data_IF_413249675701
#
_entry.id   IF_413249675701
#
_cell.length_a   1.000
_cell.length_b   1.000
_cell.length_c   1.000
_cell.angle_alpha   90.00
_cell.angle_beta   90.00
_cell.angle_gamma   90.00
#
_symmetry.space_group_name_H-M   'P 1'
#
loop_
_entity.id
_entity.type
_entity.pdbx_description
1 polymer ?
#
# COMPACT_ATOMS: atom_id res chain seq x y z
N UNK A 1 -19.16 4.27 -14.87
CA UNK A 1 -18.76 3.01 -13.39
C UNK A 1 -19.09 4.43 -11.91
N UNK A 2 -20.08 3.88 -11.19
CA UNK A 2 -19.66 5.05 -10.00
C UNK A 2 -19.40 4.30 -9.26
N UNK A 3 -18.01 5.33 -8.54
CA UNK A 3 -17.22 5.37 -7.68
C UNK A 3 -17.43 5.75 -6.55
N UNK A 4 -16.80 5.32 -5.29
CA UNK A 4 -17.16 6.01 -3.83
C UNK A 4 -15.36 6.52 -3.76
N UNK A 5 -15.05 7.85 -3.17
CA UNK A 5 -14.11 8.30 -2.76
C UNK A 5 -13.50 8.18 -1.39
N UNK A 6 -12.64 8.27 -0.56
CA UNK A 6 -12.16 8.02 0.43
C UNK A 6 -11.19 9.34 1.14
N UNK A 7 -11.14 9.86 1.42
CA UNK A 7 -10.31 11.31 2.90
C UNK A 7 -9.31 10.73 3.62
N UNK A 8 -8.30 10.79 3.74
CA UNK A 8 -7.70 10.18 5.34
C UNK A 8 -8.50 11.21 6.57
N UNK A 9 -8.62 12.24 6.50
CA UNK A 9 -9.79 12.71 7.59
C UNK A 9 -10.87 12.70 7.84
N UNK A 10 -11.56 12.25 6.74
CA UNK A 10 -12.97 11.64 7.26
C UNK A 10 -13.25 10.15 7.58
N UNK A 11 -12.05 9.55 6.53
CA UNK A 11 -12.41 7.74 6.45
C UNK A 11 -11.09 6.94 6.82
N UNK A 12 -10.02 7.93 6.84
CA UNK A 12 -9.19 6.85 7.95
C UNK A 12 -8.16 6.79 6.99
N UNK A 13 -8.12 6.77 5.33
CA UNK A 13 -7.41 6.46 4.50
C UNK A 13 -7.81 6.95 3.31
N UNK A 14 -6.76 7.30 1.97
CA UNK A 14 -6.67 7.82 0.57
C UNK A 14 -6.89 6.61 -0.15
N UNK A 15 -8.14 7.02 -0.68
CA UNK A 15 -8.37 5.60 -1.83
C UNK A 15 -9.60 6.11 -2.62
N UNK A 16 -10.38 5.18 -3.80
CA UNK A 16 -11.40 4.47 -4.46
C UNK A 16 -11.86 3.34 -4.73
N UNK A 17 -13.44 3.39 -4.32
CA UNK A 17 -13.94 2.11 -4.50
C UNK A 17 -14.69 1.99 -5.86
N UNK A 18 -14.44 0.80 -6.18
CA UNK A 18 -14.66 0.19 -7.66
C UNK A 18 -15.66 -0.70 -7.24
N UNK A 19 -17.10 -0.24 -7.20
CA UNK A 19 -17.56 -1.89 -7.69
C UNK A 19 -18.40 -2.77 -8.86
N UNK A 20 -17.71 -4.06 -9.11
CA UNK A 20 -18.23 -4.80 -9.73
C UNK A 20 -19.65 -4.47 -9.99
N UNK A 21 -20.36 -5.03 -11.95
CA UNK A 21 -21.12 -5.24 -12.27
C UNK A 21 -22.61 -6.03 -11.43
N UNK A 22 -22.06 -7.57 -11.10
CA UNK A 22 -22.67 -8.72 -10.34
C UNK A 22 -22.13 -8.10 -9.20
N UNK A 23 -23.16 -9.26 -7.88
CA UNK A 23 -23.12 -9.19 -6.46
C UNK A 23 -22.16 -9.94 -6.19
N UNK A 24 -20.76 -9.55 -5.62
CA UNK A 24 -19.64 -10.02 -5.10
C UNK A 24 -19.58 -10.00 -3.71
N UNK A 25 -19.05 -11.14 -3.19
CA UNK A 25 -18.55 -10.17 -1.49
C UNK A 25 -17.00 -10.92 -1.61
N UNK A 26 -16.19 -10.60 -2.48
CA UNK A 26 -14.64 -10.44 -3.16
C UNK A 26 -14.28 -9.31 -2.99
N UNK A 27 -13.21 -8.66 -2.42
CA UNK A 27 -12.39 -7.17 -3.37
C UNK A 27 -11.47 -7.56 -2.99
N UNK A 28 -10.50 -6.35 -4.04
CA UNK A 28 -9.13 -6.73 -3.46
C UNK A 28 -8.50 -5.05 -3.19
N UNK A 29 -8.31 -4.87 -2.16
CA UNK A 29 -7.01 -3.66 -1.44
C UNK A 29 -5.99 -3.96 -2.66
N UNK A 30 -6.07 -2.84 -3.70
CA UNK A 30 -4.97 -2.55 -4.98
C UNK A 30 -4.19 -1.27 -4.59
N UNK A 31 -3.11 -1.79 -4.26
CA UNK A 31 -1.84 -0.59 -4.22
C UNK A 31 -0.82 -0.26 -5.23
N UNK A 32 -0.94 -0.30 -6.36
CA UNK A 32 0.26 0.14 -7.28
C UNK A 32 -0.59 1.02 -7.99
N UNK A 33 0.70 1.92 -8.66
CA UNK A 33 0.51 3.39 -9.06
C UNK A 33 0.80 4.68 -7.73
N UNK A 34 1.24 5.37 -8.20
CA UNK A 34 1.04 6.67 -7.26
C UNK A 34 0.15 6.99 -6.59
N UNK A 35 -1.01 7.41 -7.59
CA UNK A 35 -2.14 7.77 -6.90
C UNK A 35 -3.51 6.56 -7.23
N UNK A 36 -4.41 6.53 -6.36
CA UNK A 36 -5.62 5.55 -6.32
C UNK A 36 -6.00 5.52 -7.71
N UNK A 37 -6.38 6.86 -8.48
CA UNK A 37 -6.63 6.55 -10.02
C UNK A 37 -5.89 7.02 -11.14
N UNK A 38 -4.46 6.73 -10.86
CA UNK A 38 -3.81 6.59 -12.22
C UNK A 38 -3.79 5.90 -13.31
N UNK A 39 -3.25 5.52 -14.08
CA UNK A 39 -3.29 4.92 -15.22
C UNK A 39 -2.87 2.86 -14.64
N UNK A 40 -1.86 3.17 -13.60
CA UNK A 40 -1.70 1.82 -13.18
C UNK A 40 -3.17 1.42 -12.31
N UNK A 41 -3.20 2.10 -11.61
CA UNK A 41 -4.42 1.73 -10.96
C UNK A 41 -5.39 1.42 -11.60
N UNK A 42 -6.04 2.52 -12.83
CA UNK A 42 -6.99 2.44 -13.34
C UNK A 42 -7.52 0.90 -14.07
N UNK A 43 -5.86 0.79 -14.64
CA UNK A 43 -5.77 -0.95 -15.46
C UNK A 43 -6.19 -2.16 -14.95
N UNK A 44 -5.12 -2.15 -13.42
CA UNK A 44 -5.55 -3.14 -12.66
C UNK A 44 -7.33 -3.06 -12.41
N UNK A 45 -8.26 -1.68 -11.94
CA UNK A 45 -9.46 -1.94 -11.38
C UNK A 45 -10.21 -2.55 -12.67
N UNK A 46 -9.72 -2.32 -14.53
CA UNK A 46 -10.40 -2.51 -15.13
C UNK A 46 -10.35 -4.19 -15.23
N UNK A 47 -9.49 -4.82 -14.92
CA UNK A 47 -8.97 -6.08 -15.33
C UNK A 47 -9.51 -6.92 -14.38
N UNK A 48 -9.85 -6.22 -12.85
CA UNK A 48 -10.50 -7.14 -11.62
C UNK A 48 -11.94 -7.15 -12.05
N UNK A 49 -12.61 -6.11 -12.41
CA UNK A 49 -13.92 -5.83 -12.19
C UNK A 49 -14.31 -6.47 -13.62
N UNK A 50 -13.83 -6.92 -14.89
CA UNK A 50 -14.31 -7.56 -15.46
C UNK A 50 -14.16 -9.41 -15.33
N UNK A 51 -13.05 -9.20 -14.09
CA UNK A 51 -14.14 -10.79 -13.44
C UNK A 51 -14.83 -10.97 -12.47
N UNK A 52 -15.49 -10.07 -11.94
CA UNK A 52 -16.47 -9.93 -11.06
C UNK A 52 -15.95 -9.88 -9.20
N UNK A 53 -14.98 -8.71 -9.57
CA UNK A 53 -14.21 -8.63 -8.51
C UNK A 53 -14.42 -7.02 -7.74
N UNK A 54 -15.01 -6.96 -6.96
CA UNK A 54 -14.75 -5.32 -6.77
C UNK A 54 -13.40 -4.84 -5.92
N UNK A 55 -12.84 -3.50 -6.32
CA UNK A 55 -11.34 -3.33 -6.23
C UNK A 55 -11.70 -1.64 -5.51
N UNK A 56 -10.77 -1.91 -4.44
CA UNK A 56 -10.45 -0.62 -3.57
C UNK A 56 -8.86 -0.42 -4.00
N UNK A 57 -8.61 0.77 -4.66
CA UNK A 57 -7.50 1.25 -4.71
C UNK A 57 -7.41 1.91 -3.88
N UNK A 58 -6.04 1.76 -3.38
CA UNK A 58 -5.38 3.06 -1.97
C UNK A 58 -3.86 3.18 -2.70
N UNK A 59 -3.72 4.47 -2.05
CA UNK A 59 -2.12 5.14 -1.97
C UNK A 59 -1.99 5.38 -0.66
N UNK A 60 -0.53 5.03 -0.51
CA UNK A 60 0.34 5.26 0.71
C UNK A 60 0.60 6.29 0.91
N UNK A 61 0.53 7.22 -0.47
CA UNK A 61 1.81 8.26 -0.06
C UNK A 61 0.48 9.43 -1.10
N UNK A 62 -0.01 10.09 -0.34
CA UNK A 62 -0.94 11.29 -0.37
C UNK A 62 0.14 12.31 -1.15
N UNK A 63 0.40 12.83 -2.06
CA UNK A 63 1.05 13.61 -3.08
C UNK A 63 2.91 13.99 -2.41
N UNK A 64 3.02 13.62 -1.30
CA UNK A 64 4.16 13.53 -0.45
C UNK A 64 5.00 12.31 -0.25
N UNK A 65 6.26 12.01 -1.26
CA UNK A 65 7.15 11.05 -1.12
C UNK A 65 7.88 10.71 -0.04
N UNK A 66 6.72 10.38 1.37
CA UNK A 66 7.43 10.18 2.18
C UNK A 66 7.17 8.60 2.23
N UNK A 67 8.20 7.84 2.36
CA UNK A 67 8.13 6.37 2.75
C UNK A 67 8.18 5.90 4.00
N UNK A 68 7.53 6.65 5.45
CA UNK A 68 8.33 6.57 6.82
C UNK A 68 6.77 6.48 7.36
N UNK A 69 6.69 5.53 8.38
CA UNK A 69 5.96 5.20 9.65
C UNK A 69 4.31 5.83 8.92
N UNK A 70 4.03 5.04 7.71
CA UNK A 70 2.89 4.45 7.26
C UNK A 70 2.23 4.09 7.96
N UNK A 71 0.92 4.48 8.96
CA UNK A 71 0.13 3.70 9.76
C UNK A 71 -0.50 2.62 9.27
N UNK A 72 -0.73 1.55 9.62
CA UNK A 72 -0.87 -0.07 8.96
C UNK A 72 -2.58 0.52 9.66
N UNK A 73 -3.07 1.57 10.13
CA UNK A 73 -4.41 1.46 10.79
C UNK A 73 -5.12 2.07 9.40
N UNK A 74 -4.88 2.77 8.84
CA UNK A 74 -4.83 2.75 7.39
C UNK A 74 -5.55 1.95 6.34
N UNK A 75 -4.97 0.39 6.65
CA UNK A 75 -5.08 -0.67 5.87
C UNK A 75 -6.68 -1.52 6.33
N UNK A 76 -6.37 -1.18 7.98
CA UNK A 76 -7.30 -1.67 9.22
C UNK A 76 -8.98 -0.78 8.61
N UNK A 77 -8.94 0.34 8.73
CA UNK A 77 -10.27 1.05 8.44
C UNK A 77 -10.45 1.09 6.81
N UNK A 78 -9.65 0.45 5.77
CA UNK A 78 -9.90 -0.11 4.30
C UNK A 78 -11.05 -1.30 4.67
N UNK A 79 -10.20 -2.53 5.42
CA UNK A 79 -10.76 -3.54 5.87
C UNK A 79 -12.01 -3.54 6.58
N UNK A 80 -12.26 -2.27 7.28
CA UNK A 80 -13.34 -2.08 8.56
C UNK A 80 -14.47 -1.81 7.38
N UNK A 81 -14.17 -0.82 6.56
CA UNK A 81 -15.10 -0.85 5.41
C UNK A 81 -15.75 -1.47 4.44
N UNK A 82 -14.93 -1.96 4.11
CA UNK A 82 -14.90 -3.80 3.13
C UNK A 82 -16.01 -4.60 3.66
N UNK A 83 -15.86 -4.73 4.91
CA UNK A 83 -16.59 -5.71 5.89
C UNK A 83 -18.27 -5.20 5.96
N UNK A 84 -18.39 -3.33 6.22
CA UNK A 84 -19.63 -3.09 6.56
C UNK A 84 -19.84 -2.91 5.05
N UNK A 85 -19.45 -3.05 3.97
CA UNK A 85 -20.00 -3.53 2.73
C UNK A 85 -20.34 -5.03 2.29
N UNK A 86 -20.56 -6.15 3.35
CA UNK A 86 -20.86 -7.77 3.09
C UNK A 86 -19.49 -7.87 2.32
N UNK A 87 -18.65 -7.46 2.17
CA UNK A 87 -16.89 -8.21 1.50
C UNK A 87 -16.50 -9.07 2.57
N UNK A 88 -17.00 -10.74 1.88
CA UNK A 88 -15.69 -11.42 2.79
C UNK A 88 -14.59 -12.00 2.79
N UNK A 89 -14.05 -11.83 1.42
CA UNK A 89 -12.91 -12.07 1.05
C UNK A 89 -12.47 -10.93 0.45
N UNK A 90 -11.19 -10.83 1.42
CA UNK A 90 -10.52 -9.60 0.89
C UNK A 90 -9.12 -9.89 0.46
N UNK A 91 -8.61 -9.56 -0.52
CA UNK A 91 -7.74 -9.85 -1.06
C UNK A 91 -6.54 -8.79 -0.93
N UNK A 92 -5.31 -8.40 -0.79
CA UNK A 92 -4.31 -7.46 -1.09
C UNK A 92 -3.35 -7.53 -2.16
N UNK A 93 -3.32 -6.52 -3.00
CA UNK A 93 -2.00 -6.32 -4.20
C UNK A 93 -1.22 -5.23 -4.24
N UNK A 94 -0.07 -5.19 -3.57
CA UNK A 94 1.04 -4.14 -3.61
C UNK A 94 2.46 -4.71 -4.74
N UNK A 95 3.06 -3.84 -4.84
CA UNK A 95 4.20 -3.53 -5.84
C UNK A 95 5.67 -2.71 -5.47
N UNK A 96 6.34 -3.16 -5.21
CA UNK A 96 8.04 -2.77 -4.19
C UNK A 96 7.36 -2.43 -3.14
N UNK A 97 7.63 -1.49 -2.72
CA UNK A 97 7.59 -0.63 -0.74
C UNK A 97 6.05 -1.06 -0.53
N UNK A 98 4.96 -1.57 -1.45
CA UNK A 98 3.84 -1.42 -1.46
C UNK A 98 3.53 -3.05 -1.01
N UNK A 99 4.34 -3.71 -1.94
CA UNK A 99 4.09 -5.26 -2.14
C UNK A 99 4.82 -5.85 -0.69
N UNK A 100 6.01 -4.97 0.16
CA UNK A 100 6.36 -5.14 1.63
C UNK A 100 5.37 -4.61 2.72
N UNK A 101 4.26 -3.45 2.17
CA UNK A 101 3.15 -3.59 2.74
C UNK A 101 2.04 -4.03 2.81
N UNK A 102 1.95 -5.12 1.89
CA UNK A 102 0.49 -5.85 1.74
C UNK A 102 1.14 -7.27 2.34
N UNK A 103 2.41 -7.87 2.16
CA UNK A 103 2.68 -8.81 3.39
C UNK A 103 2.90 -8.34 4.63
N UNK A 104 3.33 -7.12 5.16
CA UNK A 104 3.19 -6.69 6.44
C UNK A 104 1.77 -6.50 6.99
N UNK A 105 0.91 -6.02 5.99
CA UNK A 105 -0.68 -5.90 6.30
C UNK A 105 -1.34 -7.51 6.49
N UNK A 106 -1.14 -8.08 5.78
CA UNK A 106 -1.09 -9.55 6.23
C UNK A 106 -0.87 -10.55 7.18
N UNK A 107 0.54 -9.98 7.72
CA UNK A 107 0.49 -10.72 8.93
C UNK A 107 0.13 -9.74 10.14
N UNK A 108 -0.60 -9.05 10.10
CA UNK A 108 -1.63 -8.26 11.23
C UNK A 108 -2.76 -8.29 11.01
N UNK A 109 -3.15 -8.68 9.65
CA UNK A 109 -4.75 -8.60 9.74
C UNK A 109 -5.41 -9.90 9.18
N UNK A 110 -6.17 -10.92 10.09
CA UNK A 110 -6.62 -11.94 9.43
C UNK A 110 -7.35 -12.19 8.59
N UNK A 111 -7.99 -11.14 8.57
CA UNK A 111 -9.54 -10.69 7.34
C UNK A 111 -8.53 -10.95 5.71
N UNK A 112 -7.60 -10.56 5.81
CA UNK A 112 -6.68 -10.38 4.34
C UNK A 112 -6.50 -12.28 3.99
N UNK A 113 -7.95 -12.49 2.72
CA UNK A 113 -7.50 -14.08 2.67
C UNK A 113 -6.25 -14.41 1.79
N UNK A 114 -5.75 -13.08 1.02
CA UNK A 114 -4.95 -13.48 -0.24
C UNK A 114 -4.35 -12.37 -0.45
N UNK A 115 -2.65 -12.65 -0.35
CA UNK A 115 -1.48 -11.58 -0.48
C UNK A 115 -1.15 -11.45 -2.08
N UNK A 116 -1.14 -10.75 -2.78
CA UNK A 116 0.16 -10.44 -3.85
C UNK A 116 1.05 -9.49 -3.66
N UNK A 117 2.42 -9.87 -3.36
CA UNK A 117 3.54 -8.95 -3.80
C UNK A 117 4.26 -9.15 -4.74
N UNK A 118 4.39 -7.97 -5.79
CA UNK A 118 5.08 -7.65 -6.72
C UNK A 118 6.16 -6.84 -5.88
N UNK A 119 7.74 -7.94 -6.09
CA UNK A 119 8.97 -7.77 -6.05
C UNK A 119 9.02 -6.50 -4.64
N UNK A 120 8.49 -7.78 -3.95
CA UNK A 120 8.74 -6.57 -2.09
C UNK A 120 9.78 -6.71 -1.47
N UNK A 121 10.41 -5.94 -0.58
CA UNK A 121 11.35 -6.69 0.17
C UNK A 121 11.01 -7.74 1.24
N UNK A 122 11.76 -8.93 2.05
CA UNK A 122 11.58 -9.70 2.56
C UNK A 122 11.71 -8.85 4.12
N UNK A 123 12.29 -8.19 4.09
CA UNK A 123 12.09 -7.02 5.68
C UNK A 123 11.26 -5.36 5.06
N UNK A 124 11.21 -5.01 6.19
CA UNK A 124 10.46 -3.64 6.48
C UNK A 124 11.89 -2.57 6.44
N UNK A 125 12.41 -1.83 5.50
CA UNK A 125 13.33 -1.24 5.65
C UNK A 125 12.96 0.21 6.61
N UNK A 126 14.62 0.80 6.89
CA UNK A 126 14.18 2.23 7.51
C UNK A 126 13.52 3.31 6.66
N UNK A 127 12.62 3.90 7.32
CA UNK A 127 11.72 5.47 7.05
C UNK A 127 13.04 5.97 6.28
N UNK A 128 12.26 6.31 4.61
CA UNK A 128 13.11 7.82 4.43
C UNK A 128 12.17 9.02 3.73
N UNK A 129 12.41 9.63 3.07
CA UNK A 129 11.81 10.84 2.55
C UNK A 129 13.02 10.73 0.59
N UNK A 130 11.96 10.67 -0.20
CA UNK A 130 12.50 11.03 -1.43
C UNK A 130 12.51 12.58 -2.04
N UNK A 131 13.68 13.09 -2.72
CA UNK A 131 13.51 13.96 -3.15
C UNK A 131 12.77 14.55 -4.29
N UNK A 132 12.25 15.49 -4.46
CA UNK A 132 11.82 15.54 -5.62
C UNK A 132 12.61 16.37 -6.78
N UNK A 133 13.66 16.67 -6.45
CA UNK A 133 14.41 17.78 -7.16
C UNK A 133 15.92 17.33 -7.62
N UNK A 134 16.20 16.34 -6.47
CA UNK A 134 17.61 15.47 -6.79
C UNK A 134 17.37 13.82 -8.05
N UNK A 135 16.33 13.69 -8.40
CA UNK A 135 15.73 12.51 -9.27
C UNK A 135 16.26 11.51 -9.02
N UNK A 136 15.92 11.21 -7.47
CA UNK A 136 15.57 10.00 -7.17
C UNK A 136 16.70 9.78 -5.98
N UNK A 137 17.42 11.06 -5.13
CA UNK A 137 17.67 11.21 -3.88
C UNK A 137 17.12 10.33 -3.08
N UNK A 138 17.59 9.36 -2.07
CA UNK A 138 16.26 9.40 -1.07
C UNK A 138 17.41 9.04 0.63
N UNK A 139 16.69 9.75 1.56
CA UNK A 139 17.34 10.40 2.65
C UNK A 139 16.50 9.99 3.74
N UNK A 140 17.00 8.83 4.53
CA UNK A 140 16.84 7.75 5.46
C UNK A 140 16.67 8.81 6.92
N UNK A 141 15.46 8.30 7.43
CA UNK A 141 14.88 9.20 8.70
C UNK A 141 15.11 8.20 10.09
N UNK A 142 16.43 9.09 10.71
CA UNK A 142 16.33 7.95 11.92
C UNK A 142 15.58 7.85 13.21
N UNK A 143 15.40 6.87 13.49
CA UNK A 143 14.64 6.24 14.22
C UNK A 143 13.16 5.97 13.53
N UNK A 144 13.00 6.05 12.34
CA UNK A 144 11.72 5.61 11.30
C UNK A 144 12.01 4.49 10.94
N UNK A 145 10.47 3.68 11.01
CA UNK A 145 10.50 2.74 9.85
C UNK A 145 9.48 3.37 8.61
N UNK A 146 9.77 2.36 7.41
CA UNK A 146 8.54 2.73 6.67
C UNK A 146 7.09 2.40 6.77
N UNK A 147 6.67 1.34 7.83
CA UNK A 147 5.68 1.06 8.93
C UNK A 147 5.18 1.49 10.06
N UNK A 148 4.03 1.89 10.57
CA UNK A 148 3.99 1.98 11.93
C UNK A 148 2.74 1.67 12.02
N UNK A 149 2.23 1.09 13.52
CA UNK A 149 0.99 0.14 14.16
C UNK A 149 0.73 0.99 15.65
N UNK A 150 -0.04 1.37 15.76
CA UNK A 150 -0.53 2.10 17.05
C UNK A 150 0.41 3.10 17.25
N UNK A 151 0.82 3.94 16.60
CA UNK A 151 1.80 5.05 17.20
C UNK A 151 3.07 4.77 16.78
N UNK A 152 3.64 3.71 16.87
CA UNK A 152 4.89 2.68 17.15
C UNK A 152 5.89 2.76 16.18
N UNK A 153 6.83 2.96 15.23
CA UNK A 153 7.76 2.29 14.28
C UNK A 153 7.84 0.76 14.39
N UNK A 154 7.42 -0.23 13.33
CA UNK A 154 7.65 -1.47 12.90
C UNK A 154 9.05 -1.37 12.93
N UNK A 155 9.38 -2.64 13.62
CA UNK A 155 11.38 -3.33 13.62
C UNK A 155 11.27 -2.87 12.13
N UNK A 156 12.92 -2.64 11.44
CA UNK A 156 13.11 -2.31 10.62
C UNK A 156 14.56 -2.94 10.15
N UNK A 157 15.30 -2.73 9.11
CA UNK A 157 16.32 -2.64 9.06
C UNK A 157 16.90 -1.48 8.65
N UNK A 158 18.39 -0.78 8.90
CA UNK A 158 18.47 0.37 8.82
C UNK A 158 19.67 0.08 7.93
N UNK A 159 19.68 1.52 6.88
CA UNK A 159 20.44 1.46 5.73
C UNK A 159 21.77 2.04 6.65
N UNK A 160 22.49 1.18 5.55
CA UNK A 160 23.77 1.16 5.78
C UNK A 160 24.41 2.91 5.21
N UNK A 161 24.40 2.97 5.96
CA UNK A 161 25.12 5.13 5.30
C UNK A 161 26.58 5.19 4.94
N UNK A 162 27.19 4.31 5.61
CA UNK A 162 28.79 4.01 5.18
C UNK A 162 29.11 3.81 3.48
N UNK A 163 28.10 3.04 2.69
CA UNK A 163 28.34 2.56 1.84
C UNK A 163 27.16 2.66 0.50
N UNK A 164 27.25 3.89 0.11
CA UNK A 164 26.63 4.38 -1.10
C UNK A 164 26.17 2.99 -1.85
N UNK A 165 27.36 1.93 -2.25
CA UNK A 165 27.50 1.39 -3.44
C UNK A 165 26.45 0.41 -2.84
N UNK A 166 26.05 -0.25 -1.75
CA UNK A 166 25.26 -1.18 -1.34
C UNK A 166 23.37 -0.69 -1.67
N UNK A 167 23.45 0.50 -2.21
CA UNK A 167 22.44 0.90 -2.39
C UNK A 167 22.01 0.73 -4.14
N UNK A 168 22.98 0.67 -4.93
CA UNK A 168 22.88 -0.02 -6.50
C UNK A 168 22.59 -1.33 -6.44
N UNK A 169 22.73 -2.35 -5.65
CA UNK A 169 22.82 -3.67 -5.45
C UNK A 169 21.43 -3.98 -4.84
N UNK A 170 20.98 -3.25 -4.29
CA UNK A 170 19.48 -3.81 -3.92
C UNK A 170 18.23 -3.28 -4.90
N UNK A 171 18.61 -2.44 -5.81
CA UNK A 171 17.83 -2.29 -6.69
C UNK A 171 17.46 -2.84 -8.32
N UNK A 172 18.80 -3.61 -8.08
CA UNK A 172 18.92 -5.00 -9.41
C UNK A 172 19.01 -5.88 -8.84
N UNK A 173 17.96 -6.39 -7.77
CA UNK A 173 17.24 -7.37 -7.73
C UNK A 173 16.59 -7.92 -8.45
#
# INVERSE_FOLDING_TARGET
MKRIHFDIETDGFYGAYWRCKDESDEAIILMIGDDPEDHMAKSGVKWLIERGVNVLTMSPAKKDYGHHNYPLERIEAAITWLKNQNINKIGIVGASTTGTLALTAASFFNEITLTIAMTPSDFIWQGFMQGKKDGCKEWPIEGESLFSYRGEALPYMPFAYKHPDYWLSLIHI
#
